data_IF_894388195246
#
_entry.id   IF_894388195246
#
_cell.length_a   1.000
_cell.length_b   1.000
_cell.length_c   1.000
_cell.angle_alpha   90.00
_cell.angle_beta   90.00
_cell.angle_gamma   90.00
#
_symmetry.space_group_name_H-M   'P 1'
#
loop_
_entity.id
_entity.type
_entity.pdbx_description
1 polymer ?
#
# COMPACT_ATOMS: atom_id res chain seq x y z
N UNK A 1 -3.99 -15.33 -5.48
CA UNK A 1 -3.06 -14.21 -6.19
C UNK A 1 -4.39 -12.93 -6.55
N UNK A 2 -4.54 -12.40 -5.81
CA UNK A 2 -5.48 -11.20 -6.37
C UNK A 2 -5.74 -10.14 -7.81
N UNK A 3 -6.74 -11.07 -8.42
CA UNK A 3 -7.11 -9.42 -9.47
C UNK A 3 -6.97 -8.43 -9.08
N UNK A 4 -7.01 -8.23 -8.50
CA UNK A 4 -7.67 -6.46 -7.20
C UNK A 4 -6.97 -5.10 -7.65
N UNK A 5 -5.87 -5.41 -8.51
CA UNK A 5 -5.33 -4.31 -8.81
C UNK A 5 -4.68 -4.08 -10.81
N UNK A 6 -5.54 -5.24 -11.55
CA UNK A 6 -6.08 -4.69 -12.98
C UNK A 6 -6.97 -3.24 -12.75
N UNK A 7 -7.19 -2.39 -13.55
CA UNK A 7 -7.61 -1.34 -14.08
C UNK A 7 -7.45 -1.01 -15.73
N UNK A 8 -8.63 -1.69 -15.98
CA UNK A 8 -8.86 -1.08 -17.48
C UNK A 8 -8.62 -0.09 -17.58
N UNK A 9 -8.19 0.62 -19.09
CA UNK A 9 -8.43 1.60 -19.42
C UNK A 9 -9.86 1.98 -20.03
N UNK A 10 -10.58 2.96 -19.45
CA UNK A 10 -11.79 3.28 -20.24
C UNK A 10 -12.94 3.63 -19.32
N UNK A 11 -12.57 2.90 -17.89
CA UNK A 11 -13.72 3.19 -16.77
C UNK A 11 -13.44 4.23 -15.75
N UNK A 12 -14.32 5.09 -15.33
CA UNK A 12 -14.73 5.84 -14.36
C UNK A 12 -14.28 4.94 -13.19
N UNK A 13 -13.27 5.70 -12.23
CA UNK A 13 -13.37 5.28 -10.35
C UNK A 13 -14.23 3.72 -10.08
N UNK A 14 -13.67 2.72 -10.25
CA UNK A 14 -14.33 1.56 -10.42
C UNK A 14 -15.60 1.81 -9.77
N UNK A 15 -16.94 1.47 -9.46
CA UNK A 15 -17.82 1.49 -8.48
C UNK A 15 -17.84 0.60 -7.67
N UNK A 16 -16.47 0.03 -7.61
CA UNK A 16 -15.81 -1.26 -6.37
C UNK A 16 -15.34 -0.78 -5.20
N UNK A 17 -14.16 0.24 -5.45
CA UNK A 17 -14.01 1.36 -4.66
C UNK A 17 -15.06 1.92 -3.37
N UNK A 18 -15.96 1.28 -2.95
CA UNK A 18 -17.42 1.80 -2.03
C UNK A 18 -16.52 3.03 -1.08
N UNK A 19 -17.46 4.04 -1.07
CA UNK A 19 -17.10 4.98 -0.34
C UNK A 19 -16.43 4.60 1.47
N UNK A 20 -17.38 3.63 2.08
CA UNK A 20 -17.37 2.71 3.10
C UNK A 20 -15.78 2.75 3.40
N UNK A 21 -15.12 2.00 1.96
CA UNK A 21 -13.80 1.72 2.04
C UNK A 21 -12.97 2.86 1.69
N UNK A 22 -12.81 3.56 1.58
CA UNK A 22 -12.25 5.22 1.31
C UNK A 22 -12.20 5.42 2.65
N UNK A 23 -13.55 5.80 3.30
CA UNK A 23 -13.28 6.43 4.62
C UNK A 23 -12.78 5.49 5.47
N UNK A 24 -12.90 4.28 5.30
CA UNK A 24 -12.54 3.38 6.69
C UNK A 24 -11.01 3.70 6.85
N UNK A 25 -9.95 3.50 5.12
CA UNK A 25 -8.42 3.85 4.74
C UNK A 25 -8.41 5.10 5.98
N UNK A 26 -8.75 6.17 5.20
CA UNK A 26 -8.96 7.57 5.62
C UNK A 26 -8.55 7.97 7.00
N UNK A 27 -10.01 7.24 7.61
CA UNK A 27 -10.25 7.26 8.99
C UNK A 27 -8.88 6.56 10.11
N UNK A 28 -8.48 5.87 9.48
CA UNK A 28 -7.40 4.93 10.06
C UNK A 28 -5.92 5.42 9.88
N UNK A 29 -5.51 6.76 9.27
CA UNK A 29 -4.24 7.18 9.12
C UNK A 29 -4.38 8.04 10.20
N UNK A 30 -2.99 8.04 10.81
CA UNK A 30 -2.26 9.45 11.48
C UNK A 30 -1.51 9.98 10.60
N UNK A 31 -1.32 11.12 10.61
CA UNK A 31 -0.33 11.93 9.35
C UNK A 31 1.20 12.21 10.73
N UNK A 32 2.26 11.73 10.13
CA UNK A 32 3.41 12.21 11.10
C UNK A 32 4.04 13.08 10.53
N UNK A 33 3.72 14.12 10.88
CA UNK A 33 4.43 16.01 10.80
C UNK A 33 5.91 16.11 10.35
N UNK A 34 6.62 14.80 11.05
CA UNK A 34 8.45 14.95 10.84
C UNK A 34 9.14 14.52 9.59
N UNK A 35 8.28 13.42 9.75
CA UNK A 35 8.75 12.44 8.33
C UNK A 35 7.53 12.16 7.36
N UNK A 36 6.58 12.93 7.03
CA UNK A 36 5.73 12.46 6.06
C UNK A 36 4.89 11.77 6.58
N UNK A 37 4.73 10.79 7.06
CA UNK A 37 4.58 9.69 6.72
C UNK A 37 2.87 9.41 6.82
N UNK A 38 1.88 8.75 6.50
CA UNK A 38 0.61 8.19 6.88
C UNK A 38 1.07 6.91 7.50
N UNK A 39 0.82 6.84 8.74
CA UNK A 39 1.03 5.81 9.65
C UNK A 39 -0.26 5.12 9.64
N UNK A 40 -0.40 3.96 9.80
CA UNK A 40 -1.71 3.02 9.67
C UNK A 40 -1.94 3.08 11.70
N UNK A 41 -3.05 3.25 11.97
CA UNK A 41 -2.97 3.44 13.43
C UNK A 41 -4.41 1.65 13.97
N UNK A 42 -4.73 1.01 12.60
CA UNK A 42 -5.82 0.01 13.14
C UNK A 42 -4.88 -1.43 12.77
N UNK A 43 -5.17 -2.18 12.27
CA UNK A 43 -4.92 -3.98 12.42
C UNK A 43 -3.65 -3.41 11.74
N UNK A 44 -2.22 -4.44 12.36
CA UNK A 44 -0.85 -4.61 11.80
C UNK A 44 -0.91 -5.71 12.06
N UNK A 45 0.31 -6.55 11.16
CA UNK A 45 0.92 -8.10 11.03
C UNK A 45 1.70 -7.91 12.37
N UNK A 46 2.51 -9.00 12.99
CA UNK A 46 3.59 -9.15 13.64
C UNK A 46 4.98 -8.22 13.02
N UNK A 47 5.03 -8.36 11.82
CA UNK A 47 6.09 -7.49 11.53
C UNK A 47 5.51 -5.97 11.14
N UNK A 48 4.85 -5.32 11.78
CA UNK A 48 4.09 -4.57 11.46
C UNK A 48 3.71 -3.09 10.24
N UNK A 49 3.29 -4.29 9.55
CA UNK A 49 2.39 -4.16 7.66
C UNK A 49 1.02 -3.63 8.21
N UNK A 50 0.48 -2.40 7.93
CA UNK A 50 -0.71 -2.44 8.24
C UNK A 50 -1.81 -3.88 7.12
N UNK A 51 -3.03 -4.08 7.93
CA UNK A 51 -4.36 -4.69 6.99
C UNK A 51 -5.44 -3.90 7.39
N UNK A 52 -6.30 -4.34 6.48
CA UNK A 52 -7.92 -3.85 6.28
C UNK A 52 -8.41 -4.96 5.46
N UNK A 53 -9.32 -5.20 6.02
CA UNK A 53 -10.19 -6.33 5.56
C UNK A 53 -11.29 -5.42 4.39
N UNK A 54 -11.61 -5.88 3.55
CA UNK A 54 -12.08 -5.70 2.49
C UNK A 54 -12.55 -6.14 0.83
N UNK A 55 -13.66 -6.10 0.45
CA UNK A 55 -13.86 -7.45 -0.30
C UNK A 55 -14.12 -8.82 -0.26
N UNK A 56 -14.68 -9.41 1.61
CA UNK A 56 -14.26 -10.62 1.89
C UNK A 56 -12.79 -10.93 2.52
N UNK A 57 -12.23 -10.37 1.77
CA UNK A 57 -10.40 -10.66 2.57
C UNK A 57 -9.62 -9.35 3.11
N UNK A 58 -8.46 -9.74 4.13
CA UNK A 58 -7.49 -8.85 4.70
C UNK A 58 -6.38 -8.76 3.27
N UNK A 59 -6.30 -7.41 2.97
CA UNK A 59 -5.74 -6.48 2.29
C UNK A 59 -4.19 -5.92 2.81
N UNK A 60 -3.26 -5.23 2.61
CA UNK A 60 -2.38 -4.85 2.61
C UNK A 60 -3.00 -2.97 2.35
N UNK A 61 -2.83 -2.56 3.15
CA UNK A 61 -3.34 -1.23 3.48
C UNK A 61 -2.39 0.02 2.65
N UNK A 62 -1.43 -0.10 2.42
CA UNK A 62 0.21 0.43 1.78
C UNK A 62 -0.48 -0.30 0.41
N UNK A 63 -0.60 -1.07 -0.31
CA UNK A 63 -0.96 -1.52 -1.13
C UNK A 63 -2.37 -1.03 -2.04
N UNK A 64 -3.13 -1.14 -1.01
CA UNK A 64 -4.67 -0.35 -1.28
C UNK A 64 -4.31 0.99 -1.40
N UNK A 65 -3.49 1.79 -0.59
CA UNK A 65 -3.05 3.15 -0.67
C UNK A 65 -2.94 3.40 -2.27
N UNK A 66 -1.41 2.35 -2.23
CA UNK A 66 -1.27 2.83 -4.05
C UNK A 66 -1.88 2.65 -4.76
N UNK A 67 -2.75 1.87 -5.14
CA UNK A 67 -3.89 1.27 -5.91
C UNK A 67 -5.00 2.87 -6.09
N UNK A 68 -5.40 3.40 -4.86
CA UNK A 68 -5.84 4.18 -5.12
C UNK A 68 -6.15 6.11 -4.92
N UNK A 69 -4.34 5.99 -5.03
CA UNK A 69 -3.82 7.65 -5.43
C UNK A 69 -3.26 7.37 -6.78
N UNK A 70 -2.47 6.16 -7.08
CA UNK A 70 -1.33 5.88 -7.98
C UNK A 70 -2.01 5.18 -9.35
N UNK A 71 -3.05 4.07 -8.90
CA UNK A 71 -3.90 3.39 -10.09
C UNK A 71 -3.07 1.95 -9.88
N UNK A 72 -3.26 1.50 -10.77
CA UNK A 72 -2.72 0.05 -11.29
C UNK A 72 -1.39 -0.26 -10.27
N UNK A 73 -1.62 -2.11 -9.75
CA UNK A 73 -0.20 -3.00 -8.93
C UNK A 73 -0.10 -3.72 -10.21
N UNK A 74 1.05 -3.77 -11.41
CA UNK A 74 1.17 -4.86 -12.01
C UNK A 74 1.23 -5.94 -10.97
N UNK A 75 0.67 -6.93 -11.80
CA UNK A 75 0.78 -8.99 -10.65
C UNK A 75 2.43 -9.01 -10.56
N UNK A 76 3.32 -8.93 -11.32
CA UNK A 76 4.94 -9.65 -10.87
C UNK A 76 5.39 -8.16 -10.34
N UNK A 77 4.75 -6.99 -9.54
CA UNK A 77 5.56 -5.77 -8.82
C UNK A 77 5.23 -5.76 -7.48
N UNK A 78 6.22 -5.45 -6.92
CA UNK A 78 5.69 -5.59 -5.22
C UNK A 78 5.89 -3.79 -4.92
N UNK A 79 4.90 -3.76 -3.88
CA UNK A 79 4.92 -2.17 -3.46
C UNK A 79 6.53 -2.11 -2.36
N UNK A 80 7.05 -1.24 -2.45
CA UNK A 80 7.74 -0.92 -1.20
C UNK A 80 7.87 0.56 -1.02
N UNK A 81 8.57 0.44 0.48
CA UNK A 81 8.56 1.49 1.49
C UNK A 81 9.67 2.26 1.15
N UNK A 82 9.89 3.37 0.57
CA UNK A 82 11.04 4.03 0.54
C UNK A 82 11.10 5.05 1.69
N UNK A 83 10.41 5.05 2.60
CA UNK A 83 10.20 5.78 4.13
C UNK A 83 10.41 4.70 5.32
N UNK A 84 10.90 3.17 4.50
CA UNK A 84 11.09 2.43 5.99
C UNK A 84 10.23 1.95 6.89
N UNK A 85 9.27 2.87 7.20
CA UNK A 85 8.24 2.65 7.79
C UNK A 85 7.27 1.48 7.39
N UNK A 86 6.87 0.24 7.75
CA UNK A 86 6.10 -0.90 7.81
C UNK A 86 4.58 -0.29 7.29
N UNK A 87 4.23 0.70 8.29
CA UNK A 87 2.82 0.94 8.78
C UNK A 87 2.54 2.69 7.92
N UNK A 88 3.32 3.15 6.60
CA UNK A 88 3.17 4.01 6.06
C UNK A 88 2.17 3.63 5.20
N UNK A 89 1.53 4.30 4.13
CA UNK A 89 0.52 4.61 3.66
C UNK A 89 0.53 5.16 2.72
N UNK A 90 1.46 6.76 2.65
CA UNK A 90 1.31 7.58 1.84
C UNK A 90 2.21 7.28 0.27
N UNK A 91 1.23 7.40 -0.42
CA UNK A 91 1.20 6.82 -1.77
C UNK A 91 2.29 7.86 -2.56
N UNK A 92 2.84 8.82 -1.85
CA UNK A 92 4.21 9.03 -2.16
C UNK A 92 5.64 8.54 -1.55
N UNK A 93 5.61 8.14 -0.72
CA UNK A 93 6.16 7.20 0.14
C UNK A 93 6.52 5.62 -0.25
N UNK A 94 5.63 5.35 -1.54
CA UNK A 94 5.36 3.84 -2.12
C UNK A 94 6.04 3.88 -3.63
N UNK A 95 6.61 2.91 -3.82
CA UNK A 95 6.91 2.46 -5.17
C UNK A 95 6.69 1.47 -5.52
N UNK A 96 6.82 1.02 -6.81
CA UNK A 96 6.71 -0.39 -7.50
C UNK A 96 7.87 -0.73 -7.83
N UNK A 97 8.63 -2.05 -7.22
CA UNK A 97 9.68 -2.92 -7.66
C UNK A 97 9.83 -4.12 -8.07
N UNK A 98 10.13 -4.63 -8.81
CA UNK A 98 10.66 -6.05 -9.27
C UNK A 98 10.91 -7.02 -7.91
N UNK A 99 10.30 -8.27 -8.07
CA UNK A 99 11.11 -8.62 -6.67
C UNK A 99 12.89 -9.05 -6.97
N UNK A 100 13.01 -8.84 -7.94
CA UNK A 100 14.27 -8.44 -8.00
C UNK A 100 15.50 -7.23 -7.64
N UNK A 101 14.40 -6.16 -7.61
CA UNK A 101 14.88 -5.03 -7.10
C UNK A 101 14.83 -4.39 -5.50
N UNK A 102 13.71 -4.92 -5.44
CA UNK A 102 13.15 -5.25 -3.78
C UNK A 102 14.46 -6.20 -3.05
N UNK A 103 15.10 -7.10 -3.60
CA UNK A 103 15.77 -8.11 -3.19
C UNK A 103 17.31 -7.73 -3.30
N UNK A 104 17.40 -7.06 -4.53
CA UNK A 104 19.00 -6.21 -4.13
C UNK A 104 19.15 -5.26 -2.88
N UNK A 105 17.64 -4.29 -3.19
CA UNK A 105 18.11 -3.13 -1.75
C UNK A 105 18.01 -3.41 -0.86
N UNK A 106 17.54 -4.82 -0.08
CA UNK A 106 17.08 -5.64 1.15
C UNK A 106 18.66 -5.66 1.48
N UNK A 107 19.55 -6.37 0.36
CA UNK A 107 21.00 -6.93 0.36
C UNK A 107 22.01 -5.58 0.97
N UNK A 108 21.44 -4.33 0.36
CA UNK A 108 22.30 -2.85 0.63
C UNK A 108 22.28 -2.43 2.26
N UNK A 109 21.20 -2.74 2.58
CA UNK A 109 20.53 -2.69 3.83
C UNK A 109 21.52 -3.84 5.02
N UNK A 110 21.29 -4.68 4.58
CA UNK A 110 22.15 -5.71 5.64
C UNK A 110 23.77 -5.44 5.34
N UNK A 111 24.29 -4.79 4.62
CA UNK A 111 25.74 -4.98 4.70
C UNK A 111 26.34 -3.35 5.38
N UNK A 112 25.45 -2.80 5.81
CA UNK A 112 25.68 -1.10 6.61
C UNK A 112 25.24 -1.79 7.97
#
# INVERSE_FOLDING_TARGET
MDRLYKFHPGHELPEIFCFKTMKRLLLGLKLNKETGCWEWQKCKDDRGYGKMWYNGKSHWVHRLAYALFKGEIPETITVDHSCRVRACCNPYHLELMTVSENSKQRWKTCKQ
#
